data_IF_425874884032
#
_entry.id   IF_425874884032
#
_cell.length_a   1.000
_cell.length_b   1.000
_cell.length_c   1.000
_cell.angle_alpha   90.00
_cell.angle_beta   90.00
_cell.angle_gamma   90.00
#
_symmetry.space_group_name_H-M   'P 1'
#
loop_
_entity.id
_entity.type
_entity.pdbx_description
1 polymer ?
#
# COMPACT_ATOMS: atom_id res chain seq x y z
N UNK A 1 25.94 -8.71 -13.80
CA UNK A 1 25.35 -9.88 -12.91
C UNK A 1 25.14 -9.60 -11.53
N UNK A 2 23.22 -9.40 -11.17
CA UNK A 2 22.95 -9.20 -10.17
C UNK A 2 21.52 -10.22 -10.35
N UNK A 3 21.74 -11.55 -9.91
CA UNK A 3 21.03 -12.25 -9.79
C UNK A 3 19.82 -12.24 -8.53
N UNK A 4 18.71 -12.07 -8.40
CA UNK A 4 17.70 -12.02 -7.42
C UNK A 4 16.51 -11.88 -7.54
N UNK A 5 15.53 -12.35 -8.55
CA UNK A 5 14.00 -12.49 -8.62
C UNK A 5 13.75 -12.93 -7.64
N UNK A 6 12.81 -12.34 -6.97
CA UNK A 6 12.29 -12.03 -6.06
C UNK A 6 11.00 -13.30 -6.59
N UNK A 7 10.05 -14.37 -6.84
CA UNK A 7 9.30 -14.88 -7.53
C UNK A 7 8.27 -14.82 -6.58
N UNK A 8 6.88 -14.14 -6.74
CA UNK A 8 5.59 -14.15 -6.03
C UNK A 8 5.09 -13.13 -5.06
N UNK A 9 5.27 -12.20 -5.14
CA UNK A 9 4.18 -10.91 -4.24
C UNK A 9 3.37 -10.98 -5.31
N UNK A 10 2.07 -10.83 -5.10
CA UNK A 10 0.54 -11.00 -5.88
C UNK A 10 0.55 -9.25 -6.22
N UNK A 11 1.21 -9.13 -7.93
CA UNK A 11 1.03 -7.78 -8.30
C UNK A 11 -0.89 -7.56 -8.52
N UNK A 12 -1.60 -6.93 -8.21
CA UNK A 12 -2.87 -6.36 -7.73
C UNK A 12 -3.01 -5.22 -8.84
N UNK A 13 -3.40 -6.04 -10.34
CA UNK A 13 -3.98 -5.21 -11.31
C UNK A 13 -4.98 -4.65 -10.78
N UNK A 14 -5.12 -3.24 -10.36
CA UNK A 14 -6.46 -2.78 -10.67
C UNK A 14 -6.31 -1.94 -12.16
N UNK A 15 -7.49 -2.54 -12.76
CA UNK A 15 -7.63 -1.60 -14.15
C UNK A 15 -8.60 -0.67 -13.76
N UNK A 16 -7.86 0.41 -13.93
CA UNK A 16 -9.08 1.35 -14.45
C UNK A 16 -8.89 1.89 -16.23
N UNK A 17 -10.10 2.38 -16.80
CA UNK A 17 -9.59 2.30 -18.05
C UNK A 17 -8.39 3.25 -18.60
N UNK A 18 -7.53 2.80 -19.35
CA UNK A 18 -6.43 3.29 -20.00
C UNK A 18 -5.11 3.04 -19.66
N UNK A 19 -3.98 2.01 -20.06
CA UNK A 19 -2.83 1.99 -19.35
C UNK A 19 -2.27 1.20 -18.52
N UNK A 20 -2.33 0.19 -18.31
CA UNK A 20 -1.59 -0.42 -17.51
C UNK A 20 0.06 -0.63 -17.76
N UNK A 21 0.18 0.16 -16.13
CA UNK A 21 1.00 0.15 -15.73
C UNK A 21 1.17 0.46 -14.23
N UNK A 22 1.84 -0.05 -13.47
CA UNK A 22 2.11 0.04 -12.03
C UNK A 22 1.32 1.63 -11.51
N UNK A 23 -0.13 1.20 -10.96
CA UNK A 23 -1.06 2.45 -10.94
C UNK A 23 -0.47 3.02 -9.56
N UNK A 24 -0.03 2.26 -9.04
CA UNK A 24 0.25 2.51 -7.09
C UNK A 24 1.62 1.81 -6.72
N UNK A 25 2.23 2.09 -6.40
CA UNK A 25 3.41 1.68 -5.58
C UNK A 25 3.06 1.78 -4.20
N UNK A 26 2.76 0.61 -3.52
CA UNK A 26 2.12 0.48 -2.16
C UNK A 26 3.15 0.86 -1.23
N UNK A 27 3.38 1.85 -0.78
CA UNK A 27 4.42 1.96 0.27
C UNK A 27 4.27 1.76 1.33
N UNK A 28 3.89 0.36 1.95
CA UNK A 28 3.50 -0.09 2.79
C UNK A 28 4.76 -0.72 3.54
N UNK A 29 5.63 -0.95 3.39
CA UNK A 29 7.24 -1.29 3.38
C UNK A 29 8.08 0.04 4.15
N UNK A 30 8.20 1.54 3.25
CA UNK A 30 8.66 2.36 3.27
C UNK A 30 10.30 2.56 2.89
N UNK A 31 10.95 3.02 3.91
CA UNK A 31 12.60 3.26 3.38
C UNK A 31 13.37 2.40 2.48
N UNK A 32 13.34 1.24 2.85
CA UNK A 32 13.84 0.22 2.03
C UNK A 32 13.30 -0.20 0.98
N UNK A 33 12.13 0.35 0.36
CA UNK A 33 11.88 -0.11 -0.91
C UNK A 33 11.24 1.07 -2.23
N UNK A 34 11.72 2.11 -1.28
CA UNK A 34 11.25 3.44 -1.70
C UNK A 34 11.36 3.93 -3.20
N UNK A 35 13.10 3.53 -3.25
CA UNK A 35 14.09 3.67 -4.68
C UNK A 35 13.95 2.80 -5.39
N UNK A 36 13.85 1.65 -4.97
CA UNK A 36 13.01 0.19 -5.95
C UNK A 36 11.93 0.67 -6.70
N UNK A 37 11.11 0.68 -5.53
CA UNK A 37 9.79 1.61 -6.20
C UNK A 37 9.77 2.33 -7.24
N UNK A 38 10.44 3.34 -7.07
CA UNK A 38 10.91 4.86 -8.17
C UNK A 38 11.71 4.06 -9.51
N UNK A 39 12.29 2.94 -9.54
CA UNK A 39 12.30 2.48 -10.44
C UNK A 39 11.66 1.84 -11.80
N UNK A 40 10.77 0.89 -10.89
CA UNK A 40 9.65 0.43 -11.47
C UNK A 40 8.50 0.96 -11.98
N UNK A 41 8.13 2.26 -11.53
CA UNK A 41 6.84 3.48 -11.73
C UNK A 41 7.18 3.46 -12.80
N UNK A 42 5.79 3.67 -13.50
CA UNK A 42 6.15 4.32 -15.29
C UNK A 42 5.58 5.79 -15.10
N UNK A 43 5.82 6.68 -16.35
CA UNK A 43 5.95 7.99 -16.59
C UNK A 43 3.97 8.47 -15.89
N UNK A 44 3.68 9.41 -15.52
CA UNK A 44 2.31 9.71 -15.08
C UNK A 44 1.27 8.66 -13.85
N UNK A 45 2.06 8.21 -13.41
CA UNK A 45 1.74 7.42 -12.27
C UNK A 45 2.09 8.23 -11.04
N UNK A 46 0.91 7.59 -10.16
CA UNK A 46 0.82 7.96 -8.50
C UNK A 46 1.57 7.12 -7.89
N UNK A 47 2.76 7.59 -6.83
CA UNK A 47 3.19 6.71 -6.15
C UNK A 47 2.26 7.13 -4.64
N UNK A 48 2.02 5.85 -3.72
CA UNK A 48 0.92 6.16 -2.84
C UNK A 48 1.85 5.71 -1.82
N UNK A 49 2.46 6.41 -0.54
CA UNK A 49 2.72 6.09 0.33
C UNK A 49 2.02 5.80 1.85
N UNK A 50 1.72 5.02 1.97
CA UNK A 50 0.69 4.47 3.19
C UNK A 50 0.87 4.09 4.64
N UNK A 51 2.33 3.57 4.65
CA UNK A 51 3.15 2.66 5.94
C UNK A 51 4.32 2.83 5.79
N UNK A 52 5.45 2.48 6.73
CA UNK A 52 6.34 2.88 7.16
C UNK A 52 7.38 1.50 8.17
N UNK A 53 6.87 0.26 7.63
CA UNK A 53 7.24 -0.62 8.43
C UNK A 53 8.99 -0.99 8.59
N UNK A 54 9.05 -0.72 7.54
CA UNK A 54 11.10 -0.42 7.56
C UNK A 54 11.90 0.67 8.02
N UNK A 55 10.38 1.95 8.18
CA UNK A 55 11.58 3.00 8.72
C UNK A 55 10.55 4.03 7.69
N UNK A 56 10.74 5.46 7.72
CA UNK A 56 10.04 6.64 6.99
C UNK A 56 10.99 6.19 6.02
N UNK A 57 10.40 7.01 4.53
CA UNK A 57 11.26 7.28 3.59
C UNK A 57 11.45 8.61 3.71
N UNK A 58 12.95 8.74 2.97
CA UNK A 58 13.51 10.43 3.50
C UNK A 58 12.92 10.81 2.04
N UNK A 59 13.19 12.85 3.07
CA UNK A 59 12.61 13.48 2.07
C UNK A 59 12.60 13.52 0.72
N UNK A 60 11.24 13.98 0.33
CA UNK A 60 11.35 14.07 -1.34
C UNK A 60 11.12 14.92 -1.86
N UNK A 61 12.30 15.00 -2.58
CA UNK A 61 12.76 16.61 -3.58
C UNK A 61 11.38 16.69 -4.32
N UNK A 62 10.70 17.74 -4.70
CA UNK A 62 9.81 17.95 -5.78
C UNK A 62 10.49 17.42 -7.43
N UNK A 63 12.01 17.77 -7.61
CA UNK A 63 12.34 17.71 -8.74
C UNK A 63 12.86 15.92 -8.88
N UNK A 64 12.38 15.34 -8.18
CA UNK A 64 12.93 13.68 -7.81
C UNK A 64 11.92 13.05 -8.67
N UNK A 65 10.74 13.71 -9.11
CA UNK A 65 9.62 13.21 -9.58
C UNK A 65 9.52 13.51 -10.80
N UNK A 66 10.16 14.33 -11.23
CA UNK A 66 9.75 15.09 -12.47
C UNK A 66 10.41 14.04 -14.02
N UNK A 67 11.11 13.91 -13.65
CA UNK A 67 11.52 12.71 -14.82
C UNK A 67 10.60 11.65 -16.02
N UNK A 68 9.89 11.29 -14.65
CA UNK A 68 8.73 10.45 -14.76
C UNK A 68 7.24 11.27 -14.71
N UNK A 69 7.38 12.37 -14.22
CA UNK A 69 6.34 13.73 -13.91
C UNK A 69 5.43 12.69 -13.01
N UNK A 70 5.91 11.92 -11.84
CA UNK A 70 4.85 11.52 -11.27
C UNK A 70 3.75 12.14 -10.34
N UNK A 71 3.08 11.50 -9.56
CA UNK A 71 1.73 12.13 -8.60
C UNK A 71 2.60 11.24 -7.51
N UNK A 72 2.72 11.99 -6.29
CA UNK A 72 3.06 11.64 -4.65
C UNK A 72 1.47 11.68 -4.07
N UNK A 73 1.15 11.01 -3.13
CA UNK A 73 -0.16 10.83 -2.28
C UNK A 73 0.46 9.61 -0.87
N UNK A 74 0.35 10.45 0.17
CA UNK A 74 -0.03 9.94 1.49
C UNK A 74 -1.06 9.80 2.24
N UNK A 75 -1.88 8.73 1.52
CA UNK A 75 -2.77 8.52 2.55
C UNK A 75 -3.11 7.89 3.39
N UNK A 76 -3.95 8.45 4.29
CA UNK A 76 -4.27 8.01 5.60
C UNK A 76 -5.52 7.18 5.94
N UNK A 77 -6.09 6.17 6.95
CA UNK A 77 -7.12 5.86 6.82
C UNK A 77 -8.45 7.19 8.20
N UNK A 78 -7.99 8.18 8.73
CA UNK A 78 -8.47 8.83 9.55
C UNK A 78 -8.75 9.94 8.71
N UNK A 79 -7.99 10.80 8.00
CA UNK A 79 -8.72 11.51 7.13
C UNK A 79 -10.04 11.13 6.39
N UNK A 80 -10.10 9.81 6.16
CA UNK A 80 -11.18 9.07 4.95
C UNK A 80 -12.39 8.49 5.81
N UNK A 81 -12.14 8.51 6.79
CA UNK A 81 -13.44 8.33 8.11
C UNK A 81 -13.95 9.31 9.33
N UNK A 82 -13.47 11.01 8.85
CA UNK A 82 -13.51 11.90 10.00
C UNK A 82 -15.37 11.34 10.23
N UNK A 83 -16.25 11.37 9.79
CA UNK A 83 -17.95 10.96 9.89
C UNK A 83 -18.07 9.88 10.06
N UNK A 84 -19.09 9.80 10.70
CA UNK A 84 -19.84 8.12 10.78
C UNK A 84 -20.55 7.92 9.51
N UNK A 85 -21.18 8.48 8.92
CA UNK A 85 -21.63 8.33 7.17
C UNK A 85 -20.65 8.37 6.58
N UNK A 86 -19.65 8.70 6.35
CA UNK A 86 -17.94 8.25 5.68
C UNK A 86 -17.63 6.88 5.88
N UNK A 87 -17.86 6.79 7.32
CA UNK A 87 -17.36 5.74 7.57
C UNK A 87 -17.98 4.00 7.30
N UNK A 88 -19.57 4.70 7.79
CA UNK A 88 -20.67 3.57 6.66
C UNK A 88 -20.37 3.22 5.62
N UNK A 89 -20.53 4.57 4.99
CA UNK A 89 -19.98 4.13 2.84
C UNK A 89 -19.16 3.20 2.22
N UNK A 90 -17.81 3.22 3.23
CA UNK A 90 -16.39 2.69 3.03
C UNK A 90 -17.18 1.32 3.41
N UNK A 91 -17.04 0.87 4.72
CA UNK A 91 -17.61 -0.53 5.42
C UNK A 91 -18.26 -1.18 4.12
N UNK A 92 -19.82 -0.17 4.28
CA UNK A 92 -20.44 -1.05 3.82
C UNK A 92 -20.05 -1.51 2.29
N UNK A 93 -18.77 -1.22 1.69
CA UNK A 93 -18.33 -1.79 0.60
C UNK A 93 -17.56 -3.27 0.92
N UNK A 94 -16.74 -2.54 1.86
CA UNK A 94 -16.08 -4.38 2.40
C UNK A 94 -17.11 -5.16 2.60
N UNK A 95 -17.96 -4.61 3.40
CA UNK A 95 -18.83 -6.07 4.15
C UNK A 95 -19.70 -6.48 3.14
N UNK A 96 -20.12 -5.92 1.95
CA UNK A 96 -20.39 -6.19 0.96
C UNK A 96 -19.48 -7.08 -0.25
N UNK A 97 -18.17 -7.21 0.06
CA UNK A 97 -17.20 -7.90 -1.04
C UNK A 97 -17.46 -8.69 0.24
N UNK A 98 -17.00 -9.11 1.62
CA UNK A 98 -17.01 -10.18 2.53
C UNK A 98 -18.31 -11.32 1.84
N UNK A 99 -19.72 -10.80 2.02
CA UNK A 99 -20.84 -11.15 1.75
C UNK A 99 -21.16 -11.92 0.22
N UNK A 100 -20.11 -11.95 -1.02
CA UNK A 100 -19.72 -11.79 -1.91
C UNK A 100 -18.69 -12.92 -1.95
N UNK A 101 -17.81 -13.31 -1.30
CA UNK A 101 -16.89 -14.44 -1.01
C UNK A 101 -15.60 -13.79 -0.85
N UNK A 102 -15.33 -12.84 -0.91
CA UNK A 102 -14.06 -12.20 -0.16
C UNK A 102 -13.48 -12.85 0.96
N UNK A 103 -12.44 -13.49 0.88
CA UNK A 103 -11.96 -14.63 2.69
C UNK A 103 -11.08 -13.71 2.96
N UNK A 104 -11.21 -13.62 4.19
CA UNK A 104 -10.39 -12.95 5.22
C UNK A 104 -9.56 -14.15 5.77
N UNK A 105 -7.86 -14.37 5.36
CA UNK A 105 -7.77 -15.74 6.35
C UNK A 105 -7.00 -15.43 7.63
N UNK A 106 -7.09 -15.69 8.68
CA UNK A 106 -7.09 -15.65 9.89
C UNK A 106 -5.23 -16.50 10.03
N UNK A 107 -4.37 -15.93 10.30
CA UNK A 107 -3.08 -16.53 10.28
C UNK A 107 -3.03 -17.28 11.33
N UNK A 108 -3.21 -16.32 12.45
CA UNK A 108 -2.51 -16.83 13.56
C UNK A 108 -3.80 -16.12 15.11
N UNK A 109 -4.38 -16.93 16.30
CA UNK A 109 -5.18 -16.16 17.05
C UNK A 109 -4.10 -16.20 18.39
N UNK A 110 -3.95 -15.31 19.14
CA UNK A 110 -3.60 -15.07 20.77
C UNK A 110 -4.70 -14.69 21.34
N UNK A 111 -4.28 -15.11 22.89
CA UNK A 111 -4.86 -14.30 24.03
C UNK A 111 -4.73 -13.15 24.06
N UNK A 112 -5.28 -12.03 24.76
CA UNK A 112 -4.62 -10.86 24.47
C UNK A 112 -3.95 -10.77 25.83
N UNK A 113 -3.52 -11.14 26.71
CA UNK A 113 -2.42 -11.26 27.81
C UNK A 113 -0.82 -11.20 26.80
N UNK A 114 -0.84 -11.82 25.79
CA UNK A 114 0.30 -12.30 25.21
C UNK A 114 0.39 -11.14 23.80
N UNK A 115 0.48 -9.95 23.99
CA UNK A 115 0.07 -9.19 23.04
C UNK A 115 1.43 -8.51 23.08
N UNK A 116 2.07 -8.37 24.13
CA UNK A 116 3.69 -8.06 24.27
C UNK A 116 4.94 -9.06 23.39
N UNK A 117 4.63 -10.00 23.79
CA UNK A 117 5.02 -11.42 22.98
C UNK A 117 5.05 -11.54 21.52
N UNK A 118 3.57 -10.98 21.35
CA UNK A 118 3.47 -10.93 19.58
C UNK A 118 4.33 -10.01 19.19
N UNK A 119 4.54 -9.01 19.78
CA UNK A 119 5.24 -7.92 18.69
C UNK A 119 6.54 -7.41 18.73
N UNK A 120 7.70 -8.27 19.53
CA UNK A 120 8.69 -9.11 19.86
C UNK A 120 9.09 -9.92 18.88
N UNK A 121 7.76 -11.19 18.32
CA UNK A 121 8.92 -12.22 17.83
C UNK A 121 8.72 -11.74 16.15
#
# INVERSE_FOLDING_TARGET
MVNGVLPNLPLYKVQTREMVLLHTAAGGVGAALYEGSLSCITRFATYENFGAVSGYIPPVHGTTQAEKALFFSTPGLAPQTPTRDLTLEITKVLFDAVRKGLKVEINKHYILCDAPEVHIS
#
